data_IF_715719807838
#
_entry.id   IF_715719807838
#
_cell.length_a   1.000
_cell.length_b   1.000
_cell.length_c   1.000
_cell.angle_alpha   90.00
_cell.angle_beta   90.00
_cell.angle_gamma   90.00
#
_symmetry.space_group_name_H-M   'P 1'
#
loop_
_entity.id
_entity.type
_entity.pdbx_description
1 polymer ?
#
# COMPACT_ATOMS: atom_id res chain seq x y z
N UNK A 1 4.06 -17.71 -0.80
CA UNK A 1 4.23 -17.41 -1.89
C UNK A 1 4.24 -16.02 -2.42
N UNK A 2 2.97 -14.91 -1.52
CA UNK A 2 2.27 -13.67 -1.50
C UNK A 2 4.54 -13.03 -0.70
N UNK A 3 3.89 -13.59 0.45
CA UNK A 3 4.87 -13.10 1.01
C UNK A 3 6.77 -13.50 1.29
N UNK A 4 6.71 -14.32 0.17
CA UNK A 4 8.50 -15.37 -0.08
C UNK A 4 8.69 -13.89 -1.32
N UNK A 5 7.65 -13.79 -2.21
CA UNK A 5 7.52 -12.72 -3.25
C UNK A 5 7.75 -11.10 -2.90
N UNK A 6 7.47 -10.36 -1.57
CA UNK A 6 7.75 -9.27 -0.83
C UNK A 6 8.99 -8.99 -0.47
N UNK A 7 9.19 -9.99 -0.24
CA UNK A 7 10.86 -9.86 0.67
C UNK A 7 11.94 -10.94 -0.78
N UNK A 8 11.76 -11.09 -1.63
CA UNK A 8 12.48 -11.93 -2.68
C UNK A 8 13.94 -10.78 -2.71
N UNK A 9 14.84 -11.28 -2.03
CA UNK A 9 16.16 -10.07 -2.42
C UNK A 9 15.83 -8.88 -1.21
N UNK A 10 17.84 -8.37 -1.62
CA UNK A 10 17.68 -7.45 -0.15
C UNK A 10 16.81 -6.56 0.31
N UNK A 11 16.05 -5.74 -0.54
CA UNK A 11 14.75 -5.20 -0.42
C UNK A 11 14.14 -5.41 -1.92
N UNK A 12 12.52 -4.91 -1.93
CA UNK A 12 12.05 -4.92 -3.29
C UNK A 12 11.43 -3.78 -3.13
N UNK A 13 11.48 -2.80 -4.60
CA UNK A 13 10.33 -1.67 -4.71
C UNK A 13 9.12 -2.13 -5.35
N UNK A 14 7.86 -1.48 -5.22
CA UNK A 14 6.74 -1.01 -5.60
C UNK A 14 6.27 0.05 -5.65
N UNK A 15 4.86 0.51 -5.82
CA UNK A 15 4.64 1.39 -6.10
C UNK A 15 2.91 1.49 -5.19
N UNK A 16 2.71 3.08 -4.70
CA UNK A 16 1.94 3.66 -4.07
C UNK A 16 0.50 3.96 -5.13
N UNK A 17 -0.10 3.76 -5.15
CA UNK A 17 -1.63 4.70 -5.85
C UNK A 17 -1.87 5.85 -5.07
N UNK A 18 -2.74 6.86 -6.36
CA UNK A 18 -2.72 7.27 -7.55
C UNK A 18 -1.28 7.39 -8.23
N UNK A 19 -0.99 6.74 -9.58
CA UNK A 19 0.03 6.89 -10.46
C UNK A 19 -0.55 7.91 -11.27
N UNK A 20 -0.43 9.57 -10.58
CA UNK A 20 -0.13 10.75 -11.30
C UNK A 20 0.61 12.05 -10.18
N UNK A 21 1.22 13.11 -11.02
CA UNK A 21 1.54 14.08 -10.58
C UNK A 21 1.32 15.20 -10.29
N UNK A 22 -0.43 14.98 -9.77
CA UNK A 22 -1.01 16.69 -9.44
C UNK A 22 -0.36 17.22 -8.63
N UNK A 23 0.13 16.86 -7.88
CA UNK A 23 1.13 17.74 -6.46
C UNK A 23 2.03 18.63 -7.13
N UNK A 24 2.32 18.32 -8.33
CA UNK A 24 3.55 19.34 -8.65
C UNK A 24 2.65 20.74 -9.33
N UNK A 25 3.27 21.57 -9.52
CA UNK A 25 2.93 22.78 -9.99
C UNK A 25 1.66 22.86 -11.46
N UNK A 26 2.78 22.28 -12.31
CA UNK A 26 1.85 22.16 -13.42
C UNK A 26 0.64 21.37 -13.23
N UNK A 27 0.68 20.13 -12.89
CA UNK A 27 -0.53 19.30 -12.04
C UNK A 27 -1.21 20.08 -11.82
N UNK A 28 -1.16 20.61 -10.50
CA UNK A 28 -2.04 21.87 -9.99
C UNK A 28 -2.55 23.01 -11.07
N UNK A 29 -2.13 23.09 -11.87
CA UNK A 29 -2.77 24.41 -12.97
C UNK A 29 -3.89 23.65 -13.77
N UNK A 30 -3.28 22.08 -14.64
CA UNK A 30 -4.22 21.33 -14.68
C UNK A 30 -5.50 20.72 -14.32
N UNK A 31 -5.49 20.02 -13.22
CA UNK A 31 -6.48 20.15 -12.46
C UNK A 31 -7.30 21.08 -12.06
N UNK A 32 -7.17 22.90 -12.02
CA UNK A 32 -8.06 23.88 -11.86
C UNK A 32 -8.50 23.92 -13.38
N UNK A 33 -7.93 23.78 -14.73
CA UNK A 33 -8.65 23.38 -16.07
C UNK A 33 -9.28 22.66 -16.25
N UNK A 34 -9.14 21.31 -15.58
CA UNK A 34 -10.36 20.32 -15.41
C UNK A 34 -11.45 20.11 -14.56
N UNK A 35 -11.43 21.19 -13.90
CA UNK A 35 -12.53 21.63 -12.36
C UNK A 35 -12.27 20.14 -11.36
N UNK A 36 -11.80 19.83 -11.42
CA UNK A 36 -11.04 18.79 -10.06
C UNK A 36 -10.84 19.29 -9.17
N UNK A 37 -11.94 18.63 -7.90
CA UNK A 37 -11.25 19.13 -6.97
C UNK A 37 -9.96 18.57 -6.19
N UNK A 38 -9.04 19.69 -5.36
CA UNK A 38 -7.92 19.54 -4.92
C UNK A 38 -8.32 18.16 -3.87
N UNK A 39 -6.95 17.36 -4.09
CA UNK A 39 -6.72 15.90 -3.83
C UNK A 39 -7.13 14.84 -4.77
N UNK A 40 -7.70 15.11 -5.60
CA UNK A 40 -8.82 14.14 -6.25
C UNK A 40 -7.50 14.01 -7.72
N UNK A 41 -6.98 12.90 -7.83
CA UNK A 41 -6.05 12.66 -8.68
C UNK A 41 -6.42 12.55 -10.28
N UNK A 42 -5.56 12.78 -11.49
CA UNK A 42 -6.03 12.32 -12.61
C UNK A 42 -6.08 10.89 -12.99
N UNK A 43 -6.92 9.76 -13.43
CA UNK A 43 -6.65 8.78 -13.55
C UNK A 43 -6.88 8.69 -15.14
N UNK A 44 -7.10 9.26 -15.61
CA UNK A 44 -7.50 9.07 -17.48
C UNK A 44 -6.14 7.87 -17.70
N UNK A 45 -5.01 8.10 -17.31
CA UNK A 45 -3.87 6.69 -17.70
C UNK A 45 -3.99 5.63 -16.47
N UNK A 46 -4.42 5.33 -15.44
CA UNK A 46 -4.56 4.55 -14.39
C UNK A 46 -4.09 2.90 -15.25
N UNK A 47 -5.32 2.35 -16.11
CA UNK A 47 -5.02 1.51 -16.54
C UNK A 47 -3.80 0.73 -17.05
N UNK A 48 -3.23 2.15 -18.06
CA UNK A 48 -1.94 1.89 -18.57
C UNK A 48 -0.81 2.04 -17.99
N UNK A 49 -1.19 2.69 -16.92
CA UNK A 49 0.45 3.27 -15.64
C UNK A 49 0.50 1.67 -15.10
N UNK A 50 -0.92 1.11 -14.72
CA UNK A 50 -0.95 -0.07 -14.18
C UNK A 50 -0.32 -1.59 -14.90
N UNK A 51 -0.91 -1.55 -15.56
CA UNK A 51 -0.29 -2.53 -16.65
C UNK A 51 1.50 -2.37 -16.74
N UNK A 52 2.07 -1.18 -17.36
CA UNK A 52 3.79 -0.66 -17.37
C UNK A 52 3.90 -1.40 -16.16
N UNK A 53 3.25 -0.65 -14.86
CA UNK A 53 4.24 -1.04 -13.70
C UNK A 53 4.50 -2.56 -13.59
N UNK A 54 3.18 -3.32 -14.00
CA UNK A 54 3.14 -4.85 -14.02
C UNK A 54 4.58 -5.18 -14.78
N UNK A 55 3.69 -4.40 -15.70
CA UNK A 55 5.63 -4.62 -17.14
C UNK A 55 6.94 -4.84 -17.02
N UNK A 56 6.99 -4.12 -16.11
CA UNK A 56 8.43 -3.38 -15.24
C UNK A 56 9.42 -4.19 -14.38
N UNK A 57 8.21 -5.02 -13.91
CA UNK A 57 8.84 -6.30 -12.87
C UNK A 57 8.51 -4.96 -11.52
N UNK A 58 7.98 -4.14 -11.31
CA UNK A 58 7.76 -3.59 -9.64
C UNK A 58 6.67 -4.45 -8.81
N UNK A 59 7.36 -4.31 -7.97
CA UNK A 59 7.24 -5.56 -6.71
C UNK A 59 5.11 -5.65 -6.38
N UNK A 60 4.92 -4.30 -6.17
CA UNK A 60 3.03 -4.46 -5.52
C UNK A 60 2.94 -3.27 -5.93
N UNK A 61 1.31 -3.08 -6.10
CA UNK A 61 0.57 -1.81 -6.05
C UNK A 61 -0.07 -1.67 -4.79
N UNK A 62 -0.17 -0.79 -4.29
CA UNK A 62 -0.68 -0.51 -2.89
C UNK A 62 -1.67 0.29 -2.86
N UNK A 63 -2.68 0.50 -2.27
CA UNK A 63 -4.22 1.08 -2.79
C UNK A 63 -4.97 1.42 -1.19
N UNK A 64 -5.64 2.63 -0.90
CA UNK A 64 -5.35 3.05 0.20
C UNK A 64 -7.03 3.15 0.17
N UNK A 65 -7.83 2.76 1.54
CA UNK A 65 -9.32 2.75 1.69
C UNK A 65 -9.91 4.36 2.03
N UNK A 66 -10.32 5.49 1.03
CA UNK A 66 -10.54 6.40 1.09
C UNK A 66 -12.12 6.54 0.71
N UNK A 67 -13.34 6.06 2.28
CA UNK A 67 -14.63 6.23 1.56
C UNK A 67 -15.57 7.68 1.26
N UNK A 68 -14.47 8.26 1.76
CA UNK A 68 -15.27 9.92 1.40
C UNK A 68 -14.22 11.03 1.51
N UNK A 69 -14.65 11.67 0.50
CA UNK A 69 -13.56 12.78 -0.19
C UNK A 69 -13.83 13.43 1.23
N UNK A 70 -12.86 14.17 1.96
CA UNK A 70 -13.02 15.19 3.06
C UNK A 70 -12.28 16.41 2.35
N UNK A 71 -12.33 17.70 1.98
CA UNK A 71 -11.51 18.58 1.25
C UNK A 71 -10.55 19.44 2.38
N UNK A 72 -10.68 18.93 3.42
CA UNK A 72 -10.26 19.42 5.03
C UNK A 72 -9.20 18.60 4.90
N UNK A 73 -8.68 17.23 4.55
CA UNK A 73 -8.29 16.21 4.39
C UNK A 73 -7.07 16.28 3.59
N UNK A 74 -7.30 16.98 2.33
CA UNK A 74 -7.27 17.28 1.15
C UNK A 74 -6.20 16.21 0.40
N UNK A 75 -7.15 14.86 0.34
CA UNK A 75 -6.17 13.56 0.01
C UNK A 75 -7.93 12.91 -0.61
N UNK A 76 -7.99 12.80 -2.16
CA UNK A 76 -8.84 11.54 -2.74
C UNK A 76 -8.50 10.18 -2.22
N UNK A 77 -6.92 10.04 -2.10
CA UNK A 77 -6.44 8.55 -2.45
C UNK A 77 -6.91 8.30 -4.28
N UNK A 78 -6.55 6.92 -4.46
CA UNK A 78 -7.41 6.69 -6.28
C UNK A 78 -8.64 6.26 -6.03
N UNK A 79 -9.78 7.45 -5.16
CA UNK A 79 -10.94 7.69 -5.83
C UNK A 79 -11.98 6.50 -5.72
N UNK A 80 -11.41 5.19 -6.70
CA UNK A 80 -11.88 4.01 -6.35
C UNK A 80 -11.68 3.29 -4.92
N UNK A 81 -12.40 2.71 -4.62
CA UNK A 81 -13.15 1.68 -3.98
C UNK A 81 -12.08 0.70 -3.99
N UNK A 82 -11.02 0.23 -2.72
CA UNK A 82 -10.07 -0.50 -3.04
C UNK A 82 -10.63 -1.85 -3.48
N UNK A 83 -11.46 -2.87 -2.63
CA UNK A 83 -11.41 -3.62 -3.52
C UNK A 83 -12.19 -4.14 -4.43
N UNK A 84 -13.01 -2.83 -5.31
CA UNK A 84 -13.51 -3.29 -6.34
C UNK A 84 -12.35 -2.71 -7.71
N UNK A 85 -11.24 -1.61 -7.04
CA UNK A 85 -10.64 -1.65 -7.70
C UNK A 85 -9.55 -2.54 -8.06
N UNK A 86 -8.65 -3.18 -6.99
CA UNK A 86 -8.32 -4.28 -7.07
C UNK A 86 -8.85 -5.76 -7.56
N UNK A 87 -10.08 -5.87 -7.96
CA UNK A 87 -10.97 -6.64 -8.40
C UNK A 87 -10.10 -6.05 -9.89
N UNK A 88 -10.87 -4.61 -10.65
CA UNK A 88 -10.35 -4.55 -12.20
C UNK A 88 -8.40 -4.65 -12.25
N UNK A 89 -7.92 -4.79 -11.13
CA UNK A 89 -6.53 -4.65 -11.47
C UNK A 89 -6.20 -6.27 -11.75
N UNK A 90 -6.81 -6.74 -10.62
CA UNK A 90 -6.63 -8.97 -10.95
C UNK A 90 -6.63 -8.72 -12.12
N UNK A 91 -7.68 -8.23 -13.37
CA UNK A 91 -7.93 -8.16 -14.80
C UNK A 91 -6.83 -8.27 -15.38
N UNK A 92 -5.81 -6.93 -15.19
CA UNK A 92 -5.31 -5.85 -16.35
C UNK A 92 -3.96 -6.33 -15.75
N UNK A 93 -3.04 -6.64 -14.87
CA UNK A 93 -2.06 -7.40 -14.77
C UNK A 93 -1.87 -8.86 -14.03
N UNK A 94 -0.59 -9.26 -14.27
CA UNK A 94 -0.18 -11.07 -14.19
C UNK A 94 0.41 -11.39 -13.09
N UNK A 95 1.66 -10.11 -13.04
CA UNK A 95 2.89 -10.48 -11.55
C UNK A 95 2.88 -10.06 -10.87
N UNK A 96 2.63 -8.60 -10.75
CA UNK A 96 2.20 -7.47 -9.60
C UNK A 96 1.64 -7.76 -8.17
N UNK A 97 2.23 -8.05 -7.09
CA UNK A 97 1.31 -8.14 -6.20
C UNK A 97 0.41 -7.19 -5.63
N UNK A 98 -0.73 -7.41 -5.22
CA UNK A 98 -1.85 -6.15 -5.33
C UNK A 98 -2.52 -6.33 -3.51
N UNK A 99 -1.96 -5.08 -3.08
CA UNK A 99 -1.77 -4.83 -1.74
C UNK A 99 -2.87 -3.27 -1.37
N UNK A 100 -3.68 -3.59 0.18
CA UNK A 100 -4.13 -2.76 0.49
C UNK A 100 -3.08 -1.64 1.20
N UNK A 101 -3.11 -0.17 1.46
CA UNK A 101 -2.52 0.13 2.48
C UNK A 101 -3.34 1.53 2.94
N UNK A 102 -4.78 1.02 4.08
CA UNK A 102 -5.09 0.07 4.33
C UNK A 102 -6.35 -0.05 3.71
N UNK A 103 -7.20 -1.42 3.95
CA UNK A 103 -8.75 -1.12 4.14
C UNK A 103 -9.16 -1.16 5.87
N UNK A 104 -9.78 0.27 6.22
CA UNK A 104 -10.25 0.53 7.43
C UNK A 104 -11.38 -0.76 7.92
N UNK A 105 -10.85 -1.36 8.40
CA UNK A 105 -11.74 -2.37 8.74
C UNK A 105 -13.06 -2.45 9.88
N UNK A 106 -13.06 -1.12 10.86
CA UNK A 106 -14.39 -0.92 11.27
C UNK A 106 -15.18 0.20 10.39
N UNK A 107 -14.96 0.47 9.38
CA UNK A 107 -15.84 1.04 8.29
C UNK A 107 -16.49 -0.14 7.47
N UNK A 108 -16.47 -1.55 7.33
CA UNK A 108 -16.59 -1.94 6.82
C UNK A 108 -17.47 -3.62 7.27
N UNK A 109 -18.28 -4.06 6.16
CA UNK A 109 -18.59 -5.58 7.25
C UNK A 109 -17.35 -6.47 6.68
N UNK A 110 -17.32 -6.92 8.07
CA UNK A 110 -16.03 -7.57 7.97
C UNK A 110 -16.00 -9.16 7.19
N UNK A 111 -17.49 -10.07 7.04
CA UNK A 111 -17.45 -10.66 6.07
C UNK A 111 -17.55 -10.40 4.84
N UNK A 112 -18.42 -9.71 4.10
CA UNK A 112 -18.08 -8.95 2.93
C UNK A 112 -16.47 -8.49 2.66
N UNK A 113 -15.63 -8.14 3.57
CA UNK A 113 -14.35 -8.23 3.16
C UNK A 113 -13.39 -9.14 3.20
N UNK A 114 -13.91 -10.30 3.73
CA UNK A 114 -13.42 -12.08 3.24
C UNK A 114 -13.58 -12.73 2.20
N UNK A 115 -15.27 -12.13 1.97
CA UNK A 115 -15.85 -12.48 0.46
C UNK A 115 -14.99 -11.83 -0.26
N UNK A 116 -14.79 -10.72 -0.39
CA UNK A 116 -14.13 -10.07 -1.66
C UNK A 116 -12.84 -9.73 -1.34
N UNK A 117 -11.88 -10.41 -0.65
CA UNK A 117 -11.08 -10.62 -0.24
C UNK A 117 -10.45 -12.11 -1.07
N UNK A 118 -11.47 -12.69 -0.81
CA UNK A 118 -11.26 -14.64 -1.37
C UNK A 118 -11.13 -14.21 -2.77
N UNK A 119 -12.38 -13.55 -3.47
CA UNK A 119 -12.84 -13.12 -4.56
C UNK A 119 -11.42 -12.79 -5.40
N UNK A 120 -10.83 -11.40 -4.83
CA UNK A 120 -9.40 -10.87 -5.53
C UNK A 120 -8.10 -11.88 -5.71
N UNK A 121 -8.33 -12.72 -4.18
CA UNK A 121 -7.55 -13.66 -4.34
C UNK A 121 -7.44 -15.00 -5.51
N UNK A 122 -8.81 -15.45 -5.40
CA UNK A 122 -8.64 -16.29 -6.81
C UNK A 122 -8.61 -15.26 -8.25
N UNK A 123 -8.96 -14.28 -8.37
CA UNK A 123 -8.92 -13.58 -9.39
C UNK A 123 -7.74 -12.72 -9.70
N UNK A 124 -6.58 -12.95 -8.97
CA UNK A 124 -4.92 -12.45 -9.27
C UNK A 124 -4.25 -13.45 -9.34
N UNK A 125 -5.01 -14.78 -9.00
CA UNK A 125 -3.95 -16.07 -8.64
C UNK A 125 -2.92 -16.18 -7.73
N UNK A 126 -3.73 -15.86 -6.37
CA UNK A 126 -2.68 -15.74 -5.36
C UNK A 126 -1.90 -14.73 -5.02
N UNK A 127 -2.24 -13.57 -5.43
CA UNK A 127 -0.93 -11.89 -5.60
C UNK A 127 -1.84 -11.04 -4.41
N UNK A 128 -2.86 -11.34 -4.04
CA UNK A 128 -3.16 -10.25 -3.09
C UNK A 128 -2.42 -10.01 -1.60
N UNK A 129 -2.27 -9.09 -0.90
CA UNK A 129 -1.74 -8.49 0.26
C UNK A 129 -2.91 -7.57 1.20
N UNK A 130 -3.44 -8.22 2.14
CA UNK A 130 -4.49 -7.60 2.44
C UNK A 130 -4.03 -6.63 3.53
N UNK A 131 -3.53 -5.32 3.93
CA UNK A 131 -3.07 -4.44 4.44
C UNK A 131 -4.57 -3.60 5.08
N UNK A 132 -4.57 -3.94 6.31
CA UNK A 132 -5.69 -3.91 7.51
C UNK A 132 -5.31 -2.40 8.40
N UNK A 133 -6.36 -1.80 8.33
CA UNK A 133 -6.06 -0.72 9.64
C UNK A 133 -7.65 -0.44 10.57
N UNK A 134 -7.47 0.39 11.77
CA UNK A 134 -8.21 0.89 12.24
C UNK A 134 -8.90 2.63 11.79
N UNK A 135 -8.02 3.43 10.63
CA UNK A 135 -8.19 3.84 10.29
C UNK A 135 -8.65 5.51 11.13
N UNK A 136 -8.03 6.52 10.65
CA UNK A 136 -7.68 7.59 11.28
C UNK A 136 -8.73 9.23 11.20
N UNK A 137 -9.99 8.74 10.44
CA UNK A 137 -10.41 10.02 10.00
C UNK A 137 -11.94 10.15 10.66
N UNK A 138 -11.68 10.41 12.43
CA UNK A 138 -13.66 10.31 13.39
C UNK A 138 -14.46 10.86 12.44
N UNK A 139 -14.25 12.01 11.70
CA UNK A 139 -15.45 12.90 10.91
C UNK A 139 -16.34 10.99 9.90
N UNK A 140 -15.34 10.30 9.31
CA UNK A 140 -16.46 9.21 8.63
C UNK A 140 -17.30 8.27 9.05
N UNK A 141 -16.88 8.43 10.70
CA UNK A 141 -17.77 6.84 11.67
C UNK A 141 -18.80 7.71 11.16
N UNK A 142 -19.08 8.03 12.04
CA UNK A 142 -20.75 8.22 12.03
C UNK A 142 -21.85 8.08 10.79
N UNK A 143 -21.29 8.48 9.86
CA UNK A 143 -21.89 7.94 8.30
C UNK A 143 -21.56 6.35 8.27
N UNK A 144 -21.01 5.59 8.59
CA UNK A 144 -21.17 3.98 8.16
C UNK A 144 -21.43 3.41 9.62
N UNK A 145 -22.24 3.53 10.42
CA UNK A 145 -22.73 3.76 12.24
C UNK A 145 -21.79 2.96 13.05
N UNK A 146 -20.33 3.59 12.76
CA UNK A 146 -19.10 3.28 13.79
C UNK A 146 -18.82 3.59 14.67
N UNK A 147 -18.92 3.37 15.76
CA UNK A 147 -18.34 4.35 16.71
C UNK A 147 -16.74 4.60 16.84
N UNK A 148 -15.76 5.75 16.69
CA UNK A 148 -14.55 6.04 16.63
C UNK A 148 -13.55 5.81 17.96
N UNK A 149 -14.38 5.67 19.22
CA UNK A 149 -13.85 5.21 20.01
C UNK A 149 -13.43 3.45 20.56
N UNK A 150 -14.46 3.40 19.99
CA UNK A 150 -14.51 1.37 20.13
C UNK A 150 -13.42 1.16 18.75
N UNK A 151 -12.80 1.81 17.71
CA UNK A 151 -12.08 1.01 16.54
C UNK A 151 -10.72 -0.32 16.66
N UNK A 152 -10.76 -0.04 17.84
CA UNK A 152 -9.58 -0.68 18.42
C UNK A 152 -10.42 -2.28 18.52
N UNK A 153 -11.43 -2.27 19.23
CA UNK A 153 -12.42 -3.86 19.53
C UNK A 153 -12.82 -4.13 18.31
N UNK A 154 -13.26 -3.18 17.50
CA UNK A 154 -14.13 -3.28 16.02
C UNK A 154 -12.54 -4.17 14.94
N UNK A 155 -11.85 -3.61 15.06
CA UNK A 155 -10.68 -3.94 14.48
C UNK A 155 -10.14 -5.42 14.85
N UNK A 156 -9.84 -5.86 15.92
CA UNK A 156 -9.58 -7.32 16.39
C UNK A 156 -10.97 -7.84 16.15
N UNK A 157 -12.13 -8.24 16.31
CA UNK A 157 -13.55 -8.74 15.68
C UNK A 157 -13.59 -8.90 13.73
N UNK A 158 -13.16 -8.22 13.54
CA UNK A 158 -13.01 -7.82 12.19
C UNK A 158 -11.58 -9.25 11.65
N UNK A 159 -10.61 -9.19 12.27
CA UNK A 159 -9.47 -9.68 12.24
C UNK A 159 -9.63 -11.61 12.38
N UNK A 160 -10.38 -11.31 13.56
CA UNK A 160 -10.72 -13.08 13.79
C UNK A 160 -11.71 -13.13 12.97
N UNK A 161 -12.86 -12.59 12.04
CA UNK A 161 -13.43 -13.01 10.91
C UNK A 161 -12.54 -13.37 9.65
N UNK A 162 -12.06 -12.61 9.51
CA UNK A 162 -10.87 -12.50 8.01
C UNK A 162 -10.11 -13.87 8.54
N UNK A 163 -9.32 -14.41 9.33
CA UNK A 163 -8.89 -15.76 9.65
C UNK A 163 -9.64 -16.78 10.03
N UNK A 164 -10.49 -16.55 9.95
CA UNK A 164 -11.46 -18.17 10.19
C UNK A 164 -12.04 -18.09 11.53
N UNK A 165 -11.54 -17.46 12.53
CA UNK A 165 -11.72 -18.10 14.00
C UNK A 165 -13.35 -17.68 14.39
N UNK A 166 -14.22 -17.31 13.31
CA UNK A 166 -15.17 -16.88 13.73
C UNK A 166 -16.32 -17.46 13.22
N UNK A 167 -15.61 -19.11 11.94
CA UNK A 167 -16.31 -19.72 11.35
C UNK A 167 -17.59 -20.49 11.78
N UNK A 168 -17.73 -20.80 13.41
CA UNK A 168 -18.75 -21.57 14.18
C UNK A 168 -19.83 -20.60 14.02
N UNK A 169 -20.02 -19.13 13.73
CA UNK A 169 -20.89 -18.61 13.38
C UNK A 169 -21.78 -19.00 11.83
N UNK A 170 -21.35 -19.63 10.77
CA UNK A 170 -21.61 -20.34 9.96
C UNK A 170 -22.74 -20.92 10.08
N UNK A 171 -23.61 -21.33 9.57
CA UNK A 171 -24.88 -22.50 9.37
C UNK A 171 -24.11 -23.79 9.02
N UNK A 172 -24.46 -24.89 9.48
CA UNK A 172 -24.12 -26.51 8.74
C UNK A 172 -24.26 -26.15 7.30
N UNK A 173 -23.29 -26.21 5.85
CA UNK A 173 -23.54 -26.11 4.59
C UNK A 173 -22.95 -24.55 4.06
N UNK A 174 -23.14 -23.88 5.52
CA UNK A 174 -22.48 -22.43 4.60
C UNK A 174 -21.15 -22.06 4.73
N UNK A 175 -20.36 -21.57 3.39
CA UNK A 175 -19.55 -21.67 3.36
C UNK A 175 -19.03 -20.15 2.80
N UNK A 176 -17.77 -19.41 2.83
CA UNK A 176 -17.15 -18.19 1.95
C UNK A 176 -16.61 -18.81 0.66
N UNK A 177 -17.16 -18.84 -0.72
CA UNK A 177 -16.50 -19.16 -1.74
C UNK A 177 -15.88 -18.39 -2.39
N UNK A 178 -14.77 -18.18 -3.23
CA UNK A 178 -13.99 -19.23 -3.79
C UNK A 178 -13.70 -19.70 -2.37
N UNK A 179 -13.37 -20.73 -2.17
CA UNK A 179 -12.25 -21.28 -0.91
C UNK A 179 -10.93 -21.30 -1.50
N UNK A 180 -10.39 -19.72 -1.01
CA UNK A 180 -9.10 -19.89 -1.01
C UNK A 180 -8.29 -19.39 0.33
N UNK A 181 -6.43 -19.62 -0.14
CA UNK A 181 -5.96 -19.32 0.95
C UNK A 181 -6.53 -17.21 1.72
N UNK A 182 -6.12 -17.82 2.82
CA UNK A 182 -6.31 -16.78 3.67
C UNK A 182 -5.26 -15.66 2.84
N UNK A 183 -5.39 -13.99 2.49
CA UNK A 183 -4.26 -13.58 2.14
C UNK A 183 -3.40 -12.93 3.40
N UNK A 184 -2.14 -12.70 2.93
CA UNK A 184 -1.50 -12.41 4.66
C UNK A 184 -1.78 -11.00 5.02
N UNK A 185 -2.57 -10.63 5.92
CA UNK A 185 -2.85 -9.90 6.64
C UNK A 185 -1.60 -8.77 7.30
N UNK A 186 -1.41 -7.65 6.90
CA UNK A 186 -0.46 -6.84 6.89
C UNK A 186 -1.10 -5.51 7.79
N UNK A 187 -0.58 -5.19 9.42
CA UNK A 187 -1.15 -4.13 9.60
C UNK A 187 -0.77 -2.78 9.08
N UNK A 188 -1.44 -1.65 9.32
CA UNK A 188 -0.98 -0.32 9.05
C UNK A 188 -0.94 0.41 10.42
N UNK A 189 0.21 0.80 10.86
CA UNK A 189 0.48 1.52 12.22
C UNK A 189 0.01 0.46 12.74
N UNK A 190 0.08 1.02 13.78
CA UNK A 190 -0.71 -0.06 15.49
C UNK A 190 -2.04 -0.46 15.43
N UNK A 191 -2.86 0.29 14.16
CA UNK A 191 -4.55 0.14 14.35
C UNK A 191 -4.99 -0.31 16.00
N UNK A 192 -4.74 1.05 16.89
CA UNK A 192 -5.38 0.65 18.22
C UNK A 192 -4.70 -0.56 18.99
N UNK A 193 -3.64 -1.41 18.62
CA UNK A 193 -3.25 -2.68 19.05
C UNK A 193 -1.58 -2.34 19.63
N UNK A 194 -1.70 -3.25 20.48
CA UNK A 194 -0.19 -3.47 21.13
C UNK A 194 0.74 -3.70 20.31
N UNK A 195 2.12 -3.66 20.30
CA UNK A 195 3.18 -4.04 19.07
C UNK A 195 3.13 -5.63 19.02
N UNK A 196 2.88 -6.53 20.41
CA UNK A 196 2.81 -7.73 20.59
C UNK A 196 1.36 -8.22 19.97
N UNK A 197 0.70 -7.74 20.10
CA UNK A 197 -0.24 -7.86 19.23
C UNK A 197 -0.63 -7.94 18.10
N UNK A 198 -0.26 -7.01 17.52
CA UNK A 198 0.36 -7.31 15.72
C UNK A 198 1.12 -7.73 15.39
N UNK A 199 2.52 -8.24 16.21
CA UNK A 199 3.13 -8.96 15.87
C UNK A 199 2.66 -10.55 15.64
N UNK A 200 1.93 -10.82 16.98
CA UNK A 200 1.49 -12.57 17.08
C UNK A 200 0.50 -11.76 15.82
N UNK A 201 -0.39 -11.80 15.77
CA UNK A 201 -1.86 -11.81 14.55
C UNK A 201 -1.39 -11.27 13.31
N UNK A 202 -0.49 -10.37 12.93
CA UNK A 202 -0.71 -10.01 11.65
C UNK A 202 0.77 -10.58 10.83
N UNK A 203 0.77 -10.83 9.22
CA UNK A 203 1.89 -11.32 8.51
C UNK A 203 2.60 -10.11 7.93
N UNK A 204 2.42 -8.81 8.81
CA UNK A 204 3.72 -7.90 8.01
C UNK A 204 2.82 -6.65 8.61
N UNK A 205 4.22 -5.58 8.81
CA UNK A 205 3.96 -4.25 9.47
C UNK A 205 4.17 -2.88 8.02
N UNK A 206 3.24 -2.34 7.76
CA UNK A 206 3.16 -1.26 6.75
C UNK A 206 3.22 -0.21 8.08
N UNK A 207 4.53 0.89 7.83
CA UNK A 207 4.58 1.87 8.31
C UNK A 207 4.72 3.22 7.79
N UNK A 208 4.33 4.10 8.33
CA UNK A 208 4.60 5.43 7.70
C UNK A 208 5.87 5.73 7.33
N UNK A 209 5.60 6.10 6.07
CA UNK A 209 7.07 7.09 5.53
C UNK A 209 8.02 7.47 6.74
N UNK A 210 8.98 7.77 6.55
CA UNK A 210 10.03 8.06 6.99
C UNK A 210 11.56 8.07 7.11
N UNK A 211 12.88 8.57 7.41
CA UNK A 211 14.02 8.72 7.13
C UNK A 211 14.56 7.36 7.77
N UNK A 212 15.65 6.73 6.99
CA UNK A 212 16.32 5.64 7.36
C UNK A 212 16.75 5.41 8.81
N UNK A 213 17.26 6.64 9.68
CA UNK A 213 17.12 6.74 10.90
C UNK A 213 15.71 6.55 11.65
N UNK A 214 15.03 7.11 11.36
CA UNK A 214 13.70 6.77 11.57
C UNK A 214 13.28 5.34 12.07
N UNK A 215 13.36 4.69 10.68
CA UNK A 215 12.95 3.05 10.52
C UNK A 215 13.75 2.39 11.26
N UNK A 216 15.20 2.78 11.94
CA UNK A 216 16.24 1.40 12.87
C UNK A 216 15.39 1.27 13.95
N UNK A 217 14.67 2.04 14.66
CA UNK A 217 13.97 2.42 15.47
C UNK A 217 12.32 1.25 15.28
N UNK A 218 11.83 1.60 14.95
CA UNK A 218 10.07 1.20 14.78
C UNK A 218 10.48 -0.48 13.74
N UNK A 219 11.59 -0.87 12.93
CA UNK A 219 11.90 -1.99 12.57
C UNK A 219 12.18 -2.61 13.73
N UNK A 220 12.97 -2.13 14.46
CA UNK A 220 14.10 -2.93 15.88
C UNK A 220 12.86 -3.62 17.03
N UNK A 221 11.59 -2.07 16.92
CA UNK A 221 10.55 -2.79 17.84
C UNK A 221 9.42 -3.81 17.16
N UNK A 222 9.51 -3.57 15.78
CA UNK A 222 8.66 -4.93 14.97
C UNK A 222 9.69 -6.22 15.10
N UNK A 223 10.70 -6.15 14.89
CA UNK A 223 11.15 -7.48 15.08
C UNK A 223 11.37 -8.57 16.68
N UNK A 224 11.62 -7.61 17.55
CA UNK A 224 11.49 -7.75 18.76
C UNK A 224 9.84 -8.75 18.64
N UNK A 225 8.91 -7.94 18.55
CA UNK A 225 7.71 -8.45 18.55
C UNK A 225 6.99 -9.80 17.64
N UNK A 226 7.62 -10.03 16.20
CA UNK A 226 7.04 -10.40 15.27
C UNK A 226 7.89 -11.28 14.66
N UNK A 227 9.55 -10.96 15.09
CA UNK A 227 10.49 -11.78 14.35
C UNK A 227 11.27 -11.39 13.08
N UNK A 228 10.81 -12.30 12.01
CA UNK A 228 11.12 -11.90 10.42
C UNK A 228 10.10 -11.91 9.45
N UNK A 229 9.11 -11.49 10.16
CA UNK A 229 7.76 -10.57 9.35
C UNK A 229 8.30 -9.83 8.65
N UNK A 230 7.75 -9.43 7.37
CA UNK A 230 8.11 -8.17 6.87
C UNK A 230 8.02 -6.56 7.10
N UNK A 231 8.67 -5.73 7.20
CA UNK A 231 8.43 -4.33 7.48
C UNK A 231 8.71 -3.73 6.12
N UNK A 232 7.10 -2.95 5.86
CA UNK A 232 7.16 -2.13 4.40
C UNK A 232 7.23 -0.93 5.10
N UNK A 233 7.39 -0.31 4.17
CA UNK A 233 7.57 1.61 4.29
C UNK A 233 6.87 2.41 2.82
N UNK A 234 7.10 3.40 2.40
CA UNK A 234 6.66 4.13 1.50
C UNK A 234 7.64 5.55 1.33
N UNK A 235 7.87 5.73 0.04
CA UNK A 235 8.85 7.42 -0.11
C UNK A 235 7.55 7.87 -1.35
N UNK A 236 7.83 9.60 -1.32
CA UNK A 236 6.91 10.46 -2.00
C UNK A 236 8.59 10.48 -2.50
N UNK A 237 8.17 10.26 -4.06
CA UNK A 237 9.41 10.29 -5.11
C UNK A 237 8.62 11.26 -6.20
N UNK A 238 10.02 12.63 -6.05
CA UNK A 238 9.84 13.05 -7.69
C UNK A 238 11.87 12.76 -7.99
N UNK A 239 11.34 12.09 -8.82
CA UNK A 239 12.52 11.43 -9.76
C UNK A 239 13.52 12.12 -10.43
N UNK A 240 14.30 12.88 -10.94
CA UNK A 240 15.05 13.87 -11.60
C UNK A 240 16.29 12.51 -12.80
N UNK A 241 15.86 13.25 -14.02
CA UNK A 241 16.94 12.65 -15.31
C UNK A 241 18.03 12.79 -14.74
N UNK A 242 18.71 13.84 -14.23
CA UNK A 242 20.12 13.47 -13.87
C UNK A 242 20.63 12.58 -12.53
N UNK A 243 21.18 11.43 -13.23
CA UNK A 243 21.54 10.19 -12.02
C UNK A 243 22.74 11.05 -10.98
N UNK A 244 22.97 12.10 -10.79
CA UNK A 244 23.85 12.26 -9.81
C UNK A 244 23.08 13.55 -9.18
N UNK A 245 21.24 13.67 -9.23
CA UNK A 245 21.16 14.65 -8.77
C UNK A 245 20.73 14.82 -6.89
N UNK A 246 21.29 15.55 -5.86
CA UNK A 246 21.24 15.72 -4.63
C UNK A 246 20.12 15.15 -4.05
N UNK A 247 20.09 14.62 -2.63
CA UNK A 247 19.12 14.15 -2.55
C UNK A 247 18.42 14.96 -1.54
N UNK A 248 17.29 15.80 -1.58
CA UNK A 248 16.41 16.58 -1.26
C UNK A 248 15.27 16.35 -0.36
N UNK A 249 15.26 16.26 0.56
CA UNK A 249 14.33 15.91 1.60
C UNK A 249 12.69 16.60 1.16
N UNK A 250 11.74 16.26 1.89
CA UNK A 250 10.36 16.83 1.52
C UNK A 250 9.44 16.05 2.62
N UNK A 251 8.58 16.60 3.16
CA UNK A 251 7.67 15.53 3.82
C UNK A 251 6.90 14.17 3.40
N UNK A 252 7.30 13.22 4.25
CA UNK A 252 7.14 11.75 3.77
C UNK A 252 8.08 11.14 2.27
N UNK A 253 9.32 11.46 1.86
CA UNK A 253 10.11 11.33 0.75
C UNK A 253 11.31 12.45 0.49
N UNK A 254 11.62 12.18 -0.46
CA UNK A 254 12.95 12.81 -1.30
C UNK A 254 12.50 13.42 -2.84
N UNK A 255 13.29 14.51 -2.95
CA UNK A 255 13.44 14.25 -4.63
C UNK A 255 14.83 14.19 -5.01
N UNK A 256 15.07 12.91 -6.11
CA UNK A 256 16.63 12.88 -6.16
C UNK A 256 16.66 12.22 -7.69
N UNK A 257 18.11 12.14 -8.00
CA UNK A 257 18.45 10.90 -9.40
C UNK A 257 18.58 9.59 -9.00
N UNK A 258 19.16 8.64 -9.87
CA UNK A 258 19.40 7.46 -9.37
C UNK A 258 20.92 6.94 -8.69
N UNK A 259 21.75 7.50 -8.38
CA UNK A 259 22.62 7.08 -7.17
C UNK A 259 21.92 7.35 -6.28
N UNK A 260 21.06 8.81 -5.98
CA UNK A 260 20.71 9.41 -5.13
C UNK A 260 19.94 7.97 -4.42
N UNK A 261 18.44 7.62 -4.89
CA UNK A 261 17.29 6.47 -4.54
C UNK A 261 17.93 5.78 -4.38
N UNK A 262 19.03 5.27 -4.84
CA UNK A 262 19.49 3.41 -4.84
C UNK A 262 20.21 3.94 -3.37
N UNK A 263 20.83 5.02 -2.51
CA UNK A 263 21.90 4.69 -1.39
C UNK A 263 20.90 4.84 -0.57
N UNK A 264 19.70 6.20 -0.57
CA UNK A 264 18.30 5.75 0.53
C UNK A 264 18.08 4.60 0.58
N UNK A 265 17.29 3.86 -0.92
CA UNK A 265 17.28 2.51 -0.82
C UNK A 265 17.84 1.25 0.39
N UNK A 266 19.46 1.85 0.07
CA UNK A 266 20.26 0.76 0.40
C UNK A 266 20.12 1.21 2.05
N UNK A 267 19.76 2.41 2.55
CA UNK A 267 20.35 2.61 3.83
C UNK A 267 18.77 1.85 4.19
N UNK A 268 17.45 2.29 3.88
CA UNK A 268 16.36 1.44 4.39
C UNK A 268 15.99 0.38 4.51
N UNK A 269 17.23 -0.14 3.81
CA UNK A 269 17.28 -2.16 3.87
C UNK A 269 18.01 -1.71 4.92
N UNK A 270 19.38 -1.12 5.59
CA UNK A 270 20.23 -0.96 6.47
C UNK A 270 19.68 -1.08 7.75
N UNK A 271 18.40 -0.17 7.62
CA UNK A 271 17.34 -0.02 8.80
C UNK A 271 16.08 -1.23 9.25
N UNK A 272 16.54 -1.69 8.72
CA UNK A 272 15.49 -3.41 8.70
C UNK A 272 14.59 -3.05 7.43
N UNK A 273 14.55 -2.45 6.70
CA UNK A 273 12.81 -2.69 5.48
C UNK A 273 12.99 -3.25 4.47
N UNK A 274 11.87 -4.23 4.19
CA UNK A 274 11.74 -5.05 3.16
C UNK A 274 11.01 -4.87 1.77
N UNK A 275 10.54 -3.69 2.33
CA UNK A 275 9.81 -3.17 0.83
C UNK A 275 9.64 -2.15 1.02
N UNK A 276 9.37 -0.88 0.11
CA UNK A 276 9.29 0.09 -0.29
C UNK A 276 8.24 0.59 -1.33
N UNK A 277 7.07 0.98 -1.37
CA UNK A 277 6.33 1.63 -2.34
C UNK A 277 6.58 2.87 -2.51
N UNK A 278 7.09 3.52 -3.71
CA UNK A 278 7.21 4.89 -4.35
C UNK A 278 5.72 5.16 -4.83
N UNK A 279 5.35 6.59 -4.83
CA UNK A 279 4.47 7.31 -4.79
C UNK A 279 4.76 8.72 -5.51
N UNK A 280 3.98 9.01 -6.47
CA UNK A 280 4.32 9.60 -7.67
C UNK A 280 4.00 11.09 -7.82
N UNK A 281 3.13 11.42 -6.94
CA UNK A 281 2.19 12.66 -6.96
C UNK A 281 2.80 13.88 -6.40
N UNK A 282 4.25 14.12 -6.52
CA UNK A 282 4.79 14.93 -6.71
C UNK A 282 6.48 15.18 -7.43
N UNK A 283 6.43 14.16 -8.34
CA UNK A 283 6.91 13.64 -9.48
C UNK A 283 7.18 14.96 -10.80
N UNK A 284 7.84 15.30 -10.74
CA UNK A 284 7.93 16.53 -12.25
C UNK A 284 7.63 16.02 -13.43
N UNK A 285 8.70 15.30 -13.16
CA UNK A 285 8.38 14.22 -14.94
C UNK A 285 7.53 13.57 -15.14
N UNK A 286 6.39 13.49 -16.10
CA UNK A 286 5.60 12.32 -16.91
C UNK A 286 6.00 11.00 -15.88
N UNK A 287 4.82 10.52 -15.14
CA UNK A 287 5.01 9.32 -14.45
C UNK A 287 5.70 8.05 -14.87
N UNK A 288 5.09 7.95 -16.06
CA UNK A 288 5.29 6.70 -17.28
C UNK A 288 7.00 6.64 -17.36
N UNK A 289 7.66 7.73 -17.64
CA UNK A 289 8.81 7.99 -18.00
C UNK A 289 9.38 8.10 -16.80
N UNK A 290 8.80 8.02 -15.64
CA UNK A 290 10.15 8.17 -14.00
C UNK A 290 9.71 6.76 -13.90
N UNK A 291 8.54 5.97 -14.09
CA UNK A 291 8.73 4.42 -14.01
C UNK A 291 9.64 3.44 -14.42
N UNK A 292 9.80 4.17 -16.22
CA UNK A 292 10.86 3.08 -17.30
C UNK A 292 12.18 3.53 -16.76
N UNK A 293 12.66 4.64 -15.97
CA UNK A 293 14.02 5.09 -15.62
C UNK A 293 13.96 4.54 -14.34
N UNK A 294 13.27 4.43 -13.11
CA UNK A 294 13.14 3.63 -11.77
C UNK A 294 13.36 1.88 -12.47
N UNK A 295 12.50 1.57 -13.38
CA UNK A 295 12.62 0.33 -14.00
C UNK A 295 14.30 -0.09 -14.09
N UNK A 296 14.28 0.70 -15.01
CA UNK A 296 16.03 0.41 -15.85
C UNK A 296 17.27 0.68 -14.50
N UNK A 297 17.13 1.63 -14.10
CA UNK A 297 18.29 2.53 -13.43
C UNK A 297 18.06 2.04 -11.43
N UNK A 298 17.41 1.41 -11.15
CA UNK A 298 16.87 0.75 -9.70
C UNK A 298 16.76 -0.65 -9.05
N UNK A 299 15.28 -0.86 -10.46
CA UNK A 299 14.81 -2.34 -9.50
C UNK A 299 16.39 -3.73 -9.79
N UNK A 300 17.05 -3.38 -11.05
CA UNK A 300 17.85 -4.89 -11.14
C UNK A 300 19.14 -4.95 -9.61
N UNK A 301 19.24 -3.43 -9.69
CA UNK A 301 20.05 -3.34 -7.88
C UNK A 301 19.40 -4.43 -6.83
N UNK A 302 18.04 -3.76 -6.90
CA UNK A 302 17.58 -4.86 -5.67
C UNK A 302 16.77 -5.99 -5.65
N UNK A 303 16.17 -6.16 -6.78
CA UNK A 303 15.24 -7.27 -6.80
C UNK A 303 16.29 -8.63 -7.40
N UNK A 304 16.19 -9.71 -7.29
CA UNK A 304 16.46 -10.93 -7.76
C UNK A 304 16.13 -10.88 -8.70
N UNK A 305 16.83 -11.53 -9.68
CA UNK A 305 16.71 -11.72 -11.53
C UNK A 305 15.96 -13.46 -11.07
N UNK A 306 14.84 -13.80 -11.06
CA UNK A 306 14.38 -15.37 -10.95
C UNK A 306 14.61 -15.91 -12.99
#
# INVERSE_FOLDING_TARGET
MTISKLTSGPLTVGLELPLDNDWTQEGQRQRMLDKRPFGVPDLSEHQSLARLADELGFRALWIRDVPLYDPSFGDAAQVFDPLVYLGFLSGVTRNILLGTAAVVLPLRSPWIVRKSAASVQALSHDRLMLGVASGDRPSEYPLFGADYENRGQAFRHSVEILTGKQDSRLSPGQAILPDTRTPPLLSAGLSQQSPEWIGQHMSGWLAYPGTPEEHVHRANLWRNVAGDKPYVSFIHLDYLNDPKAPRRRHRFGLQTGRDGLIRELEEMQSAGVNHIGLHFRRNQAPVDESLRLVAQDVLGVFHETN
#
